data_IF_598540297052
#
_entry.id   IF_598540297052
#
_cell.length_a   1.000
_cell.length_b   1.000
_cell.length_c   1.000
_cell.angle_alpha   90.00
_cell.angle_beta   90.00
_cell.angle_gamma   90.00
#
_symmetry.space_group_name_H-M   'P 1'
#
loop_
_entity.id
_entity.type
_entity.pdbx_description
1 polymer ?
#
# COMPACT_ATOMS: atom_id res chain seq x y z
N UNK A 1 15.01 19.81 -3.23
CA UNK A 1 16.03 20.15 -4.51
C UNK A 1 17.57 20.78 -3.74
N UNK A 2 17.61 21.90 -3.29
CA UNK A 2 19.14 21.92 -2.43
C UNK A 2 19.62 21.05 -2.12
N UNK A 3 19.62 19.93 -1.51
CA UNK A 3 20.39 18.72 -1.05
C UNK A 3 21.24 18.17 -2.06
N UNK A 4 19.61 17.77 -2.97
CA UNK A 4 20.06 16.77 -3.90
C UNK A 4 21.14 17.59 -4.98
N UNK A 5 20.93 19.11 -5.03
CA UNK A 5 21.95 19.71 -6.00
C UNK A 5 23.90 19.71 -5.48
N UNK A 6 23.49 19.72 -4.05
CA UNK A 6 24.87 19.56 -3.30
C UNK A 6 25.60 18.39 -3.61
N UNK A 7 24.32 17.12 -3.59
CA UNK A 7 25.28 16.07 -3.26
C UNK A 7 25.40 15.34 -5.10
N UNK A 8 24.59 16.08 -5.78
CA UNK A 8 25.11 15.53 -7.38
C UNK A 8 26.00 16.53 -8.13
N UNK A 9 26.40 17.69 -7.34
CA UNK A 9 27.43 18.69 -7.48
C UNK A 9 29.06 18.35 -7.46
N UNK A 10 28.96 17.43 -6.13
CA UNK A 10 30.05 16.99 -5.30
C UNK A 10 30.75 15.49 -6.27
N UNK A 11 29.45 14.94 -6.65
CA UNK A 11 30.23 13.59 -7.73
C UNK A 11 30.53 13.69 -8.88
N UNK A 12 29.90 14.67 -9.38
CA UNK A 12 29.78 14.98 -11.10
C UNK A 12 31.21 16.22 -11.06
N UNK A 13 32.05 16.24 -10.05
CA UNK A 13 33.59 17.27 -10.13
C UNK A 13 34.44 15.87 -9.90
N UNK A 14 34.30 14.70 -10.00
CA UNK A 14 34.95 13.41 -9.91
C UNK A 14 35.27 12.71 -11.03
N UNK A 15 34.05 12.83 -11.65
CA UNK A 15 34.15 12.40 -13.52
C UNK A 15 34.60 13.17 -14.25
N UNK A 16 35.57 13.31 -14.81
CA UNK A 16 36.14 14.52 -16.01
C UNK A 16 35.67 14.96 -17.42
N UNK A 17 35.04 15.98 -17.50
CA UNK A 17 34.00 16.56 -19.22
C UNK A 17 34.64 15.66 -20.51
N UNK A 18 35.65 15.40 -20.01
CA UNK A 18 36.30 14.35 -20.83
C UNK A 18 36.20 13.41 -21.57
N UNK A 19 35.52 12.30 -20.62
CA UNK A 19 35.26 10.61 -20.74
C UNK A 19 33.75 10.97 -21.28
N UNK A 20 33.06 12.09 -21.39
CA UNK A 20 31.50 12.12 -22.46
C UNK A 20 31.50 12.53 -23.13
N UNK A 21 33.17 13.62 -23.94
CA UNK A 21 32.95 13.71 -25.11
C UNK A 21 33.73 13.15 -26.00
N UNK A 22 34.31 12.00 -25.20
CA UNK A 22 34.84 10.62 -26.25
C UNK A 22 33.51 9.45 -26.40
N UNK A 23 32.71 9.26 -25.78
CA UNK A 23 31.79 8.93 -26.08
C UNK A 23 30.75 9.12 -27.21
N UNK A 24 30.30 10.45 -27.03
CA UNK A 24 29.83 10.83 -28.09
C UNK A 24 30.48 11.26 -29.75
N UNK A 25 30.96 11.49 -29.94
CA UNK A 25 32.44 11.24 -31.13
C UNK A 25 32.40 10.18 -31.72
N UNK A 26 32.26 9.31 -31.14
CA UNK A 26 32.21 7.71 -31.43
C UNK A 26 31.02 7.05 -31.85
N UNK A 27 30.15 7.74 -31.54
CA UNK A 27 28.84 6.82 -32.07
C UNK A 27 28.02 7.40 -32.52
N UNK A 28 28.27 8.61 -34.05
CA UNK A 28 27.32 9.25 -34.53
C UNK A 28 28.45 8.84 -35.89
N UNK A 29 28.99 7.76 -36.31
CA UNK A 29 30.16 7.65 -37.15
C UNK A 29 30.24 6.54 -37.82
N UNK A 30 28.88 5.41 -37.75
CA UNK A 30 28.87 4.41 -38.60
C UNK A 30 27.68 3.44 -38.23
N UNK A 31 26.90 2.99 -39.43
CA UNK A 31 25.84 2.23 -39.34
C UNK A 31 26.62 0.60 -38.36
N UNK A 32 26.10 0.57 -37.38
CA UNK A 32 26.53 -0.63 -36.34
C UNK A 32 25.40 -1.53 -35.71
N UNK A 33 24.68 -2.24 -35.64
CA UNK A 33 23.96 -3.22 -35.13
C UNK A 33 23.96 -2.67 -33.66
N UNK A 34 22.20 -3.03 -32.91
CA UNK A 34 22.76 -2.72 -32.08
C UNK A 34 23.33 -3.76 -31.01
N UNK A 35 24.59 -3.21 -30.57
CA UNK A 35 24.87 -3.89 -29.86
C UNK A 35 24.48 -3.46 -27.88
N UNK A 36 24.51 -4.15 -27.88
CA UNK A 36 23.56 -4.39 -26.04
C UNK A 36 25.08 -3.45 -25.38
N UNK A 37 24.29 -1.84 -24.78
CA UNK A 37 25.33 -1.01 -24.21
C UNK A 37 25.28 -2.11 -22.58
N UNK A 38 26.17 -2.50 -22.47
CA UNK A 38 26.52 -3.09 -21.02
C UNK A 38 27.25 -1.74 -20.31
N UNK A 39 25.75 -1.43 -19.73
CA UNK A 39 26.53 -0.62 -18.46
C UNK A 39 26.91 -1.20 -17.93
N UNK A 40 28.35 -0.10 -17.27
CA UNK A 40 29.39 -0.80 -15.96
C UNK A 40 28.27 -1.42 -15.44
N UNK A 41 28.64 -2.28 -15.16
CA UNK A 41 27.95 -2.84 -13.45
C UNK A 41 28.99 -2.25 -12.92
N UNK A 42 28.20 -1.40 -11.80
CA UNK A 42 29.12 -0.82 -10.65
C UNK A 42 29.32 -1.98 -9.72
N UNK A 43 30.26 -2.35 -9.79
CA UNK A 43 30.88 -3.20 -8.75
C UNK A 43 31.09 -3.09 -7.42
N UNK A 44 30.70 -1.97 -7.04
CA UNK A 44 30.32 -1.11 -5.50
C UNK A 44 29.53 -2.24 -4.77
N UNK A 45 28.68 -2.46 -5.07
CA UNK A 45 27.75 -3.28 -4.35
C UNK A 45 27.77 -4.86 -3.86
N UNK A 46 29.12 -5.52 -4.87
CA UNK A 46 29.51 -6.81 -4.41
C UNK A 46 30.40 -6.80 -3.31
N UNK A 47 31.12 -6.00 -3.49
CA UNK A 47 32.18 -6.09 -2.06
C UNK A 47 31.86 -6.18 -0.67
N UNK A 48 30.48 -5.22 -0.36
CA UNK A 48 29.73 -5.10 0.53
C UNK A 48 28.45 -6.25 1.51
N UNK A 49 28.29 -7.32 0.54
CA UNK A 49 27.27 -8.10 0.96
C UNK A 49 27.30 -8.51 2.11
N UNK A 50 28.27 -9.32 2.49
CA UNK A 50 28.92 -9.85 3.99
C UNK A 50 29.33 -8.96 5.10
N UNK A 51 29.79 -7.46 5.04
CA UNK A 51 29.75 -6.87 5.79
C UNK A 51 28.02 -6.00 6.45
N UNK A 52 27.24 -5.98 5.41
CA UNK A 52 25.87 -5.65 5.57
C UNK A 52 25.20 -6.35 6.26
N UNK A 53 25.39 -8.03 6.37
CA UNK A 53 24.81 -8.86 7.14
C UNK A 53 24.90 -9.17 8.80
N UNK A 54 26.37 -8.69 8.60
CA UNK A 54 26.74 -8.63 9.83
C UNK A 54 26.72 -7.56 10.55
N UNK A 55 25.91 -6.72 10.22
CA UNK A 55 25.43 -5.29 11.22
C UNK A 55 24.29 -6.22 12.20
N UNK A 56 24.37 -5.00 13.49
CA UNK A 56 23.74 -5.37 14.46
C UNK A 56 22.24 -5.02 14.11
N UNK A 57 21.99 -3.93 13.73
CA UNK A 57 20.81 -3.36 13.17
C UNK A 57 20.79 -3.09 11.43
N UNK A 58 19.73 -2.93 10.89
CA UNK A 58 19.63 -2.24 9.58
C UNK A 58 18.59 -0.89 9.58
N UNK A 59 19.03 0.10 8.50
CA UNK A 59 18.17 0.94 8.49
C UNK A 59 17.89 1.08 7.46
N UNK A 60 16.46 1.53 7.06
CA UNK A 60 15.74 1.60 5.82
C UNK A 60 14.62 3.08 5.36
N UNK A 61 14.97 3.74 5.12
CA UNK A 61 14.34 5.04 4.07
C UNK A 61 13.30 4.50 3.48
N UNK A 62 11.96 4.61 3.79
CA UNK A 62 11.35 4.10 2.92
C UNK A 62 9.96 5.77 2.17
N UNK A 63 9.55 5.49 1.34
CA UNK A 63 8.83 7.03 0.50
C UNK A 63 8.05 5.94 -0.26
N UNK A 64 6.20 6.93 0.59
CA UNK A 64 5.19 6.43 -0.46
C UNK A 64 4.27 7.84 -0.87
N UNK A 65 4.10 7.28 -2.29
CA UNK A 65 3.33 8.35 -3.06
C UNK A 65 2.51 8.00 -3.86
N UNK A 66 1.76 6.96 -3.37
CA UNK A 66 1.18 6.14 -4.65
C UNK A 66 -0.24 6.64 -5.05
N UNK A 67 -0.79 7.36 -3.90
CA UNK A 67 -2.31 7.78 -4.24
C UNK A 67 -2.20 9.77 -3.37
N UNK A 68 -2.87 9.81 -2.81
CA UNK A 68 -2.92 11.15 -1.79
C UNK A 68 -2.30 11.35 -0.51
N UNK A 69 -1.37 10.39 -0.32
CA UNK A 69 -0.82 10.57 0.82
C UNK A 69 1.03 10.90 0.34
N UNK A 70 1.90 11.39 0.89
CA UNK A 70 2.69 11.74 0.80
C UNK A 70 3.83 11.82 1.85
N UNK A 71 4.05 10.64 2.03
CA UNK A 71 5.14 10.06 3.69
C UNK A 71 6.01 9.37 3.26
N UNK A 72 7.49 9.97 4.23
CA UNK A 72 8.51 9.24 4.18
C UNK A 72 8.78 8.69 5.52
N UNK A 73 9.65 7.65 5.67
CA UNK A 73 10.13 7.12 7.42
C UNK A 73 11.30 6.26 6.98
N UNK A 74 11.69 6.20 8.66
CA UNK A 74 12.77 5.63 8.99
C UNK A 74 12.35 4.56 9.57
N UNK A 75 12.54 2.87 9.45
CA UNK A 75 12.77 1.88 10.19
C UNK A 75 13.66 0.88 10.28
N UNK A 76 13.82 0.89 11.49
CA UNK A 76 15.08 -0.01 11.95
C UNK A 76 14.95 -1.38 12.26
N UNK A 77 15.65 -2.51 11.93
CA UNK A 77 15.58 -3.96 12.35
C UNK A 77 16.66 -4.14 13.00
N UNK A 78 16.56 -5.18 14.59
CA UNK A 78 17.54 -5.55 14.98
C UNK A 78 18.08 -6.80 14.27
N UNK A 79 19.40 -7.04 15.05
CA UNK A 79 19.99 -8.46 14.06
C UNK A 79 18.34 -9.50 14.63
N UNK A 80 18.03 -9.87 15.40
CA UNK A 80 17.27 -10.97 15.48
C UNK A 80 16.00 -10.38 14.35
N UNK A 81 15.67 -9.63 13.87
CA UNK A 81 14.58 -8.69 12.49
C UNK A 81 13.63 -7.93 13.49
N UNK A 82 13.45 -7.67 14.29
CA UNK A 82 12.63 -6.86 15.87
C UNK A 82 12.50 -5.59 14.94
N UNK A 83 10.84 -5.58 14.39
CA UNK A 83 11.76 -4.03 13.56
C UNK A 83 11.06 -2.90 14.49
N UNK A 84 11.36 -1.88 14.23
CA UNK A 84 11.17 -0.45 15.39
C UNK A 84 11.20 0.59 13.98
N UNK A 85 9.93 1.37 14.22
CA UNK A 85 9.49 2.70 13.46
C UNK A 85 10.41 3.93 14.55
N UNK A 86 11.15 4.33 13.80
CA UNK A 86 12.29 5.42 14.40
C UNK A 86 11.30 7.06 13.33
N UNK A 87 10.88 6.91 12.57
CA UNK A 87 10.28 8.41 12.20
C UNK A 87 8.87 7.68 11.37
N UNK A 88 7.84 8.37 10.94
CA UNK A 88 6.74 8.46 10.14
C UNK A 88 5.86 9.72 9.86
N UNK A 89 6.73 10.28 8.91
CA UNK A 89 6.24 11.65 8.63
C UNK A 89 5.17 11.70 7.27
N UNK A 90 4.16 11.49 7.50
CA UNK A 90 3.35 11.53 6.41
C UNK A 90 2.46 12.92 6.22
N UNK A 91 1.80 13.86 4.79
CA UNK A 91 1.17 14.57 4.83
C UNK A 91 -0.38 14.14 3.84
N UNK A 92 -1.23 14.03 4.54
CA UNK A 92 -2.41 13.58 3.81
C UNK A 92 -2.89 14.87 2.41
N UNK A 93 -3.40 14.51 1.54
CA UNK A 93 -3.63 15.36 0.44
C UNK A 93 -5.50 16.32 0.90
N UNK A 94 -6.09 15.33 1.46
CA UNK A 94 -7.75 15.30 1.32
C UNK A 94 -8.49 16.79 1.66
N UNK A 95 -7.52 17.39 1.78
CA UNK A 95 -8.10 18.89 1.97
C UNK A 95 -8.09 19.41 0.31
N UNK A 96 -7.25 19.12 -0.41
CA UNK A 96 -6.84 19.22 -1.61
C UNK A 96 -7.70 18.58 -2.81
N UNK A 97 -8.09 17.68 -2.33
CA UNK A 97 -8.81 16.57 -2.95
C UNK A 97 -10.55 16.73 -2.96
N UNK A 98 -10.68 17.14 -1.14
CA UNK A 98 -12.07 17.59 -0.26
C UNK A 98 -13.18 17.97 -1.86
N UNK A 99 -12.93 19.62 -3.15
CA UNK A 99 -13.62 20.18 -3.86
C UNK A 99 -14.43 19.14 -4.54
N UNK A 100 -13.64 18.11 -4.96
CA UNK A 100 -13.73 17.33 -5.89
C UNK A 100 -14.33 15.53 -5.88
N UNK A 101 -14.73 15.68 -4.74
CA UNK A 101 -14.96 14.40 -3.73
C UNK A 101 -14.66 13.32 -3.96
N UNK A 102 -12.71 13.16 -4.64
CA UNK A 102 -11.97 12.16 -4.80
C UNK A 102 -10.79 12.62 -5.68
N UNK A 103 -10.04 11.87 -5.59
CA UNK A 103 -8.59 11.96 -5.48
C UNK A 103 -8.34 12.27 -7.35
N UNK A 104 -8.39 13.66 -7.36
CA UNK A 104 -7.48 14.03 -9.03
C UNK A 104 -5.97 14.05 -8.95
N UNK A 105 -5.66 13.33 -10.02
CA UNK A 105 -3.81 12.60 -10.13
C UNK A 105 -3.26 13.59 -10.56
N UNK A 106 -3.87 14.34 -11.48
CA UNK A 106 -2.50 15.69 -11.44
C UNK A 106 -2.39 16.15 -10.34
N UNK A 107 -3.15 16.83 -9.18
CA UNK A 107 -3.41 17.94 -8.12
C UNK A 107 -2.73 16.53 -7.37
N UNK A 108 -2.72 15.50 -7.05
CA UNK A 108 -1.64 14.42 -5.93
C UNK A 108 -0.54 14.35 -6.34
N UNK A 109 -0.39 14.43 -7.72
CA UNK A 109 1.13 14.61 -8.38
C UNK A 109 2.09 15.82 -7.95
N UNK A 110 1.61 17.03 -8.18
CA UNK A 110 1.82 17.82 -8.10
C UNK A 110 2.66 18.23 -6.89
N UNK A 111 1.00 17.76 -5.80
CA UNK A 111 1.52 18.07 -4.29
C UNK A 111 2.33 17.20 -3.44
N UNK A 112 2.66 15.92 -4.60
CA UNK A 112 3.59 15.02 -3.83
C UNK A 112 5.18 16.27 -4.23
N UNK A 113 5.22 16.57 -5.24
CA UNK A 113 6.54 17.07 -5.39
C UNK A 113 6.79 18.14 -5.12
N UNK A 114 5.53 18.63 -4.24
CA UNK A 114 5.83 20.39 -3.31
C UNK A 114 6.30 20.14 -2.46
N UNK A 115 5.93 18.71 -1.46
CA UNK A 115 6.44 18.24 -0.13
C UNK A 115 7.16 17.37 0.05
N UNK A 116 7.33 16.51 -0.50
CA UNK A 116 8.17 15.10 -0.39
C UNK A 116 9.73 15.12 0.18
N UNK A 117 10.58 16.41 -0.74
CA UNK A 117 11.64 16.46 -0.23
C UNK A 117 12.00 16.90 1.53
N UNK A 118 10.78 18.19 1.92
CA UNK A 118 10.39 18.33 3.41
C UNK A 118 10.62 17.18 4.16
N UNK A 119 9.60 16.06 3.69
CA UNK A 119 8.72 14.85 4.76
C UNK A 119 10.02 13.83 4.29
N UNK A 120 11.19 13.53 3.66
CA UNK A 120 12.20 13.35 4.01
C UNK A 120 12.81 13.82 4.59
N UNK A 121 13.30 14.86 4.36
CA UNK A 121 14.25 15.55 5.72
C UNK A 121 13.59 15.21 7.04
N UNK A 122 12.54 16.00 7.13
CA UNK A 122 12.04 15.41 8.42
C UNK A 122 11.90 14.07 9.21
N UNK A 123 11.30 13.10 8.49
CA UNK A 123 11.72 11.49 8.86
C UNK A 123 13.46 11.21 9.47
N UNK A 124 14.05 11.84 8.33
CA UNK A 124 15.35 11.64 8.95
C UNK A 124 16.04 12.33 10.40
N UNK A 125 15.44 13.98 10.62
CA UNK A 125 15.72 14.92 11.86
C UNK A 125 14.49 13.73 12.77
N UNK A 126 13.88 13.52 12.36
CA UNK A 126 12.85 12.71 13.89
C UNK A 126 13.68 11.61 13.94
N UNK A 127 14.52 10.89 13.03
CA UNK A 127 14.82 9.67 13.34
C UNK A 127 16.38 9.21 14.05
N UNK A 128 17.03 10.84 14.21
CA UNK A 128 17.88 10.92 14.72
C UNK A 128 19.55 10.58 13.37
N UNK A 129 18.97 10.20 12.28
CA UNK A 129 19.66 10.13 10.80
C UNK A 129 20.10 10.59 9.90
N UNK A 130 21.28 10.19 9.47
CA UNK A 130 21.77 11.34 8.23
C UNK A 130 21.90 9.59 7.27
N UNK A 131 21.38 10.53 5.78
CA UNK A 131 21.70 9.92 4.40
C UNK A 131 22.83 8.27 4.90
N UNK A 132 23.64 8.68 5.70
CA UNK A 132 25.19 7.42 5.66
C UNK A 132 24.67 7.02 6.87
N UNK A 133 23.53 6.86 7.80
CA UNK A 133 22.98 5.84 8.66
C UNK A 133 21.67 4.82 8.28
N UNK A 134 22.06 5.53 6.97
CA UNK A 134 20.95 4.74 6.02
C UNK A 134 21.06 3.35 5.39
N UNK A 135 20.86 2.10 5.13
CA UNK A 135 21.33 1.36 4.90
C UNK A 135 20.88 0.77 3.63
N UNK A 136 19.66 1.07 3.59
CA UNK A 136 18.80 0.92 1.74
C UNK A 136 18.06 2.31 1.72
N UNK A 137 17.23 2.06 0.84
CA UNK A 137 16.18 3.20 0.17
C UNK A 137 15.38 2.22 -0.67
N UNK A 138 14.02 2.46 -0.05
CA UNK A 138 12.97 1.71 -0.48
C UNK A 138 11.83 2.71 -0.99
N UNK A 139 11.05 2.96 -2.13
CA UNK A 139 9.81 3.71 -2.36
C UNK A 139 9.21 2.40 -2.94
N UNK A 140 7.97 3.08 -2.90
CA UNK A 140 6.71 2.18 -3.78
C UNK A 140 6.96 2.45 -4.91
N UNK A 141 6.71 1.83 -6.13
CA UNK A 141 6.90 1.80 -7.12
C UNK A 141 5.47 1.23 -8.22
N UNK A 142 4.56 1.36 -7.27
CA UNK A 142 3.32 0.90 -7.53
C UNK A 142 2.72 -0.88 -6.85
N UNK A 143 1.44 -0.45 -6.99
CA UNK A 143 0.55 -0.21 -8.10
C UNK A 143 0.13 1.07 -7.50
N UNK A 144 -0.29 2.24 -8.16
CA UNK A 144 -0.99 3.48 -8.16
C UNK A 144 -1.31 4.64 -9.01
N UNK A 145 -1.53 5.31 -8.60
CA UNK A 145 -1.67 6.68 -9.87
C UNK A 145 -0.06 7.10 -10.57
N UNK A 146 -0.10 6.91 -11.21
CA UNK A 146 1.45 6.86 -12.59
C UNK A 146 2.18 8.33 -12.36
N UNK A 147 1.91 9.05 -11.74
CA UNK A 147 2.12 10.51 -11.99
C UNK A 147 2.81 10.35 -10.32
N UNK A 148 1.88 10.23 -9.30
CA UNK A 148 2.30 9.70 -7.91
C UNK A 148 3.64 8.77 -7.99
N UNK A 149 3.15 7.82 -7.67
CA UNK A 149 4.32 6.64 -8.06
C UNK A 149 5.50 7.50 -8.41
N UNK A 150 5.87 7.85 -9.89
CA UNK A 150 7.11 8.36 -10.44
C UNK A 150 7.55 9.32 -9.73
N UNK A 151 6.77 10.43 -9.21
CA UNK A 151 7.58 11.18 -8.16
C UNK A 151 9.00 10.50 -6.92
N UNK A 152 7.64 9.54 -6.31
CA UNK A 152 8.08 8.86 -4.98
C UNK A 152 9.65 7.89 -5.38
N UNK A 153 9.31 6.91 -6.62
CA UNK A 153 10.39 5.97 -7.01
C UNK A 153 11.44 6.68 -7.65
N UNK A 154 11.30 7.83 -8.47
CA UNK A 154 12.64 8.81 -9.27
C UNK A 154 13.38 9.37 -8.14
N UNK A 155 12.63 9.99 -7.07
CA UNK A 155 12.95 10.75 -5.63
C UNK A 155 13.98 9.75 -4.99
N UNK A 156 13.37 8.38 -4.56
CA UNK A 156 13.71 7.01 -3.89
C UNK A 156 15.38 6.72 -4.95
N UNK A 157 15.32 6.44 -5.95
CA UNK A 157 16.23 6.36 -7.05
C UNK A 157 17.56 7.22 -6.95
N UNK A 158 17.41 8.79 -7.22
CA UNK A 158 17.83 9.50 -7.16
C UNK A 158 18.67 9.65 -5.73
N UNK A 159 18.16 9.65 -4.46
CA UNK A 159 18.54 9.64 -3.55
C UNK A 159 19.20 8.06 -2.60
N UNK A 160 19.32 7.14 -3.72
CA UNK A 160 20.04 6.08 -3.39
C UNK A 160 21.07 5.78 -4.11
N UNK A 161 21.46 6.22 -5.59
CA UNK A 161 22.21 7.06 -5.95
C UNK A 161 23.25 7.93 -6.01
N UNK A 162 23.10 8.90 -4.97
CA UNK A 162 23.47 10.32 -4.60
C UNK A 162 24.51 9.83 -3.15
N UNK A 163 23.95 9.05 -2.37
CA UNK A 163 24.11 8.36 -1.06
C UNK A 163 24.97 6.94 -1.65
N UNK A 164 25.26 6.32 -2.29
CA UNK A 164 25.69 5.13 -2.95
C UNK A 164 24.93 4.16 -2.07
N UNK A 165 23.86 4.02 -2.05
CA UNK A 165 22.85 2.85 -1.59
C UNK A 165 22.46 1.98 -1.91
N UNK A 166 22.07 0.74 -1.34
CA UNK A 166 21.02 -0.38 -2.73
C UNK A 166 19.57 0.81 -2.24
N UNK A 167 19.00 0.40 -3.52
CA UNK A 167 17.39 0.77 -3.85
C UNK A 167 16.51 -0.72 -3.67
N UNK A 168 15.64 -0.15 -2.97
CA UNK A 168 14.43 -1.31 -3.03
C UNK A 168 13.49 -0.80 -3.79
N UNK A 169 12.85 -1.12 -4.98
CA UNK A 169 12.03 -0.93 -5.88
C UNK A 169 10.46 -2.29 -4.41
N UNK A 170 9.54 -1.47 -4.10
CA UNK A 170 8.89 -2.03 -3.19
C UNK A 170 7.00 -2.19 -3.82
N UNK A 171 6.52 -3.24 -3.87
CA UNK A 171 5.06 -2.98 -4.21
C UNK A 171 4.21 -2.17 -2.69
N UNK A 172 3.54 -1.75 -3.39
CA UNK A 172 2.63 -0.89 -2.36
C UNK A 172 2.16 -1.61 -1.71
N UNK A 173 1.19 -2.77 -1.92
CA UNK A 173 0.03 -3.73 -1.67
C UNK A 173 1.23 -4.26 -0.67
N UNK A 174 2.36 -4.99 -0.76
CA UNK A 174 3.70 -5.23 0.09
C UNK A 174 3.41 -4.82 0.91
N UNK A 175 4.01 -3.59 1.35
CA UNK A 175 3.66 -2.54 2.06
C UNK A 175 2.82 -2.94 3.02
N UNK A 176 1.31 -2.85 2.87
CA UNK A 176 0.17 -2.78 4.09
C UNK A 176 -0.06 -4.37 3.96
N UNK A 177 0.69 -5.26 3.45
CA UNK A 177 0.48 -7.02 3.69
C UNK A 177 1.98 -7.09 4.96
N UNK A 178 2.40 -6.46 4.80
CA UNK A 178 3.77 -6.74 5.76
C UNK A 178 4.17 -5.92 7.08
N UNK A 179 3.00 -5.04 6.95
CA UNK A 179 2.93 -3.95 8.18
C UNK A 179 2.79 -4.93 9.15
N UNK A 180 1.74 -5.67 9.68
CA UNK A 180 1.44 -6.80 10.99
C UNK A 180 2.94 -7.43 11.22
N UNK A 181 3.83 -7.60 10.42
CA UNK A 181 4.98 -8.19 10.95
C UNK A 181 5.72 -6.93 11.90
N UNK A 182 5.73 -6.02 11.74
CA UNK A 182 6.38 -4.50 12.10
C UNK A 182 5.82 -4.53 13.48
N UNK A 183 3.90 -4.48 13.49
CA UNK A 183 3.54 -4.29 14.74
C UNK A 183 3.33 -5.04 15.29
N UNK A 184 3.01 -6.75 15.61
CA UNK A 184 2.29 -7.60 15.51
C UNK A 184 3.37 -8.92 15.93
N UNK A 185 4.74 -8.72 15.48
CA UNK A 185 5.23 -9.73 15.30
C UNK A 185 4.54 -11.40 14.40
N UNK A 186 3.38 -10.65 13.40
CA UNK A 186 2.77 -11.91 13.10
C UNK A 186 3.87 -12.88 11.74
N UNK A 187 3.90 -14.10 12.06
CA UNK A 187 4.57 -14.96 11.44
C UNK A 187 3.77 -15.80 9.85
N UNK A 188 4.66 -16.22 9.17
CA UNK A 188 3.98 -16.83 7.92
C UNK A 188 3.37 -18.30 8.50
N UNK A 189 2.24 -18.60 7.62
CA UNK A 189 1.78 -17.82 6.95
C UNK A 189 0.40 -17.88 7.32
N UNK A 190 -0.14 -16.13 7.01
CA UNK A 190 -1.58 -15.82 7.10
C UNK A 190 -2.74 -15.35 6.39
N UNK A 191 -4.12 -15.07 6.35
CA UNK A 191 -4.41 -14.53 5.36
C UNK A 191 -4.57 -13.06 5.34
N UNK A 192 -4.52 -12.65 5.07
CA UNK A 192 -4.51 -10.74 4.69
C UNK A 192 -6.38 -10.46 4.13
N UNK A 193 -6.31 -9.97 4.65
CA UNK A 193 -7.96 -8.67 4.37
C UNK A 193 -7.27 -7.61 4.08
N UNK A 194 -6.75 -7.25 2.41
CA UNK A 194 -6.66 -5.79 2.26
C UNK A 194 -7.90 -5.26 1.64
N UNK A 195 -8.51 -4.50 2.68
CA UNK A 195 -9.37 -3.10 2.11
C UNK A 195 -9.01 -1.90 2.43
N UNK A 196 -9.01 -1.21 1.06
CA UNK A 196 -8.43 0.15 0.80
C UNK A 196 -10.07 0.77 0.33
N UNK A 197 -9.29 1.87 -0.57
CA UNK A 197 -10.33 2.91 -1.16
C UNK A 197 -10.29 2.40 -2.43
N UNK A 198 -9.64 1.80 -3.03
CA UNK A 198 -9.30 1.23 -4.45
C UNK A 198 -9.05 -0.28 -4.17
N UNK A 199 -8.81 -0.97 -3.22
CA UNK A 199 -9.05 -2.36 -3.22
C UNK A 199 -9.40 -3.03 -1.90
N UNK A 200 -10.42 -4.32 -2.48
CA UNK A 200 -10.88 -4.88 -1.36
C UNK A 200 -10.27 -6.27 -2.00
N UNK A 201 -9.45 -7.37 -1.23
CA UNK A 201 -9.00 -8.65 -1.40
C UNK A 201 -8.79 -9.39 -0.21
N UNK A 202 -8.72 -10.61 -0.74
CA UNK A 202 -8.35 -11.84 0.13
C UNK A 202 -7.11 -12.74 -0.58
N UNK A 203 -5.86 -12.27 0.64
CA UNK A 203 -4.44 -12.72 -0.03
C UNK A 203 -3.78 -13.93 0.94
N UNK A 204 -4.06 -15.24 0.88
CA UNK A 204 -2.75 -16.12 1.34
C UNK A 204 -1.21 -15.48 1.52
N UNK A 205 -0.54 -15.12 2.72
CA UNK A 205 0.98 -14.58 2.41
C UNK A 205 1.27 -15.62 2.96
N UNK A 206 2.52 -16.39 2.34
CA UNK A 206 3.48 -17.09 2.71
C UNK A 206 4.73 -16.88 3.05
N UNK A 207 4.97 -15.79 2.30
CA UNK A 207 6.28 -15.00 2.64
C UNK A 207 6.35 -13.90 1.77
N UNK A 208 7.88 -13.22 2.28
CA UNK A 208 7.91 -12.02 1.50
C UNK A 208 7.75 -12.22 -0.06
N UNK A 209 7.38 -11.45 -1.09
CA UNK A 209 6.95 -11.81 -2.16
C UNK A 209 5.95 -13.24 -2.76
N UNK A 210 5.85 -13.90 -2.01
CA UNK A 210 5.26 -14.90 -1.82
C UNK A 210 3.97 -15.24 -1.62
N UNK A 211 2.73 -14.63 -2.20
CA UNK A 211 1.57 -14.37 -2.22
C UNK A 211 0.32 -15.14 -2.71
N UNK A 212 -0.53 -15.54 -2.34
CA UNK A 212 -1.94 -15.74 -3.42
C UNK A 212 -2.68 -15.27 -3.02
N UNK A 213 -3.52 -14.60 -3.99
CA UNK A 213 -4.89 -13.84 -4.17
C UNK A 213 -6.42 -14.89 -3.77
N UNK A 214 -6.94 -15.04 -3.12
CA UNK A 214 -7.56 -16.14 -2.92
C UNK A 214 -9.38 -15.56 -3.86
N UNK A 215 -9.36 -13.98 -3.09
CA UNK A 215 -10.45 -13.49 -3.94
C UNK A 215 -10.64 -11.60 -4.24
N UNK A 216 -11.18 -11.02 -5.15
CA UNK A 216 -11.25 -9.70 -4.92
C UNK A 216 -12.64 -9.19 -5.09
N UNK A 217 -12.70 -8.09 -5.37
CA UNK A 217 -14.25 -7.43 -5.65
C UNK A 217 -14.38 -7.66 -7.33
N UNK A 218 -15.49 -7.97 -7.50
CA UNK A 218 -15.73 -8.31 -8.84
C UNK A 218 -16.29 -6.45 -9.29
N UNK A 219 -16.55 -5.87 -8.37
CA UNK A 219 -17.05 -4.30 -8.68
C UNK A 219 -16.79 -3.61 -7.78
N UNK A 220 -17.09 -2.43 -7.14
CA UNK A 220 -16.52 -1.40 -6.50
C UNK A 220 -15.77 -2.23 -5.55
N UNK A 221 -14.48 -1.36 -4.86
CA UNK A 221 -13.80 -2.03 -3.49
C UNK A 221 -14.85 -1.25 -2.03
N UNK A 222 -14.32 -1.71 -0.90
CA UNK A 222 -15.46 -1.29 -0.30
C UNK A 222 -15.02 0.09 0.62
N UNK A 223 -14.35 0.53 0.53
CA UNK A 223 -13.53 2.28 0.55
C UNK A 223 -14.62 3.17 -0.55
N UNK A 224 -14.54 2.65 -1.74
CA UNK A 224 -15.42 3.04 -2.70
C UNK A 224 -16.92 3.19 -2.29
N UNK A 225 -17.71 1.77 -2.19
CA UNK A 225 -18.74 1.64 -1.65
C UNK A 225 -19.30 2.63 -0.53
N UNK A 226 -18.16 2.93 0.70
CA UNK A 226 -18.60 3.63 1.35
C UNK A 226 -18.66 5.44 1.30
N UNK A 227 -17.63 5.44 0.02
CA UNK A 227 -17.62 6.72 -0.06
C UNK A 227 -18.68 7.27 -0.71
N UNK A 228 -18.98 6.16 -1.51
CA UNK A 228 -20.58 6.31 -2.68
C UNK A 228 -21.38 6.01 -1.67
N UNK A 229 -21.83 5.87 -0.76
CA UNK A 229 -23.09 5.68 -0.12
C UNK A 229 -22.82 7.12 0.76
N UNK A 230 -21.64 7.52 1.47
CA UNK A 230 -21.76 9.07 2.12
C UNK A 230 -22.24 9.86 1.19
N UNK A 231 -21.91 10.06 -0.24
CA UNK A 231 -22.15 11.03 -0.82
C UNK A 231 -23.52 11.25 -1.16
N UNK A 232 -23.84 9.64 -1.38
CA UNK A 232 -25.66 9.38 -1.70
C UNK A 232 -26.69 10.42 -0.53
N UNK A 233 -25.66 10.09 0.82
CA UNK A 233 -26.51 10.70 2.22
C UNK A 233 -25.98 11.98 2.89
N UNK A 234 -25.17 13.11 1.42
CA UNK A 234 -25.12 14.07 1.68
C UNK A 234 -23.72 14.00 3.03
N UNK A 235 -23.46 13.32 2.92
CA UNK A 235 -22.12 13.36 3.99
C UNK A 235 -20.78 13.44 2.82
N UNK A 236 -20.27 14.64 4.22
CA UNK A 236 -18.85 14.82 3.50
C UNK A 236 -17.69 13.87 3.15
N UNK A 237 -16.55 14.18 2.40
CA UNK A 237 -15.31 13.27 2.16
C UNK A 237 -14.46 13.48 3.37
N UNK A 238 -13.59 12.55 3.40
CA UNK A 238 -13.87 10.63 3.02
C UNK A 238 -14.87 9.82 3.77
N UNK A 239 -15.84 9.27 3.30
CA UNK A 239 -17.29 8.91 3.15
C UNK A 239 -17.20 8.13 4.65
N UNK A 240 -15.91 6.90 4.45
CA UNK A 240 -15.90 6.03 5.52
C UNK A 240 -15.94 6.36 6.80
N UNK A 241 -15.31 7.51 7.37
CA UNK A 241 -15.40 7.50 8.57
C UNK A 241 -16.77 8.47 8.99
N UNK A 242 -17.35 8.99 7.78
CA UNK A 242 -18.53 9.63 8.08
C UNK A 242 -20.09 8.62 8.54
N UNK A 243 -19.72 7.42 7.58
CA UNK A 243 -20.82 6.48 7.72
C UNK A 243 -20.49 5.98 9.01
N UNK A 244 -19.76 5.80 9.17
CA UNK A 244 -19.15 5.08 10.60
C UNK A 244 -19.45 6.06 11.99
N UNK A 245 -19.26 6.73 11.79
CA UNK A 245 -19.56 8.01 12.81
C UNK A 245 -21.64 8.24 12.57
N UNK A 246 -21.80 8.35 11.80
CA UNK A 246 -23.83 8.24 11.69
C UNK A 246 -24.04 7.35 11.89
N UNK A 247 -23.56 5.65 12.04
CA UNK A 247 -23.95 4.48 12.15
C UNK A 247 -23.62 4.33 13.57
N UNK A 248 -23.08 5.20 14.46
CA UNK A 248 -23.26 4.91 16.16
C UNK A 248 -24.28 5.15 16.60
N UNK A 249 -25.08 6.33 15.97
CA UNK A 249 -26.67 6.57 16.89
C UNK A 249 -27.39 5.79 15.79
N UNK A 250 -27.44 5.07 14.86
CA UNK A 250 -28.41 4.29 13.61
C UNK A 250 -28.90 3.20 14.61
N UNK A 251 -30.57 3.06 14.19
CA UNK A 251 -31.03 1.56 14.27
C UNK A 251 -30.19 0.53 13.08
N UNK A 252 -29.49 -0.35 13.09
CA UNK A 252 -28.65 -1.16 11.92
C UNK A 252 -30.00 -2.29 11.54
N UNK A 253 -31.26 -2.37 11.66
CA UNK A 253 -32.28 -3.56 11.95
C UNK A 253 -33.32 -2.68 11.08
N UNK A 254 -33.46 -1.01 11.21
CA UNK A 254 -34.16 -0.65 10.23
C UNK A 254 -34.33 -0.49 8.71
N UNK A 255 -33.33 -1.23 7.84
CA UNK A 255 -33.15 -1.59 6.66
C UNK A 255 -32.52 -2.71 6.50
N UNK A 256 -33.00 -3.36 5.64
CA UNK A 256 -32.89 -4.85 5.55
C UNK A 256 -31.93 -4.89 3.85
N UNK A 257 -30.89 -4.92 4.26
CA UNK A 257 -29.88 -4.52 3.08
C UNK A 257 -29.24 -5.93 2.48
N UNK A 258 -29.06 -6.15 1.66
CA UNK A 258 -28.27 -7.33 1.01
C UNK A 258 -27.33 -7.69 0.97
N UNK A 259 -26.61 -8.70 1.25
CA UNK A 259 -25.16 -9.67 1.56
C UNK A 259 -25.21 -10.26 0.21
N UNK A 260 -24.04 -8.76 -1.00
CA UNK A 260 -23.63 -10.14 -1.91
C UNK A 260 -22.47 -10.66 -1.76
N UNK A 261 -22.52 -11.70 -2.73
CA UNK A 261 -21.94 -12.84 -2.46
C UNK A 261 -21.73 -13.98 -1.37
N UNK A 262 -22.66 -13.42 -0.21
CA UNK A 262 -23.13 -14.16 0.91
C UNK A 262 -23.36 -15.82 0.83
N UNK A 263 -22.37 -16.62 1.34
CA UNK A 263 -22.61 -18.29 1.21
C UNK A 263 -21.83 -18.98 0.33
N UNK A 264 -21.21 -18.47 -0.59
CA UNK A 264 -20.46 -18.59 -1.92
C UNK A 264 -19.43 -18.97 -1.62
N UNK A 265 -18.86 -20.55 -2.29
CA UNK A 265 -17.78 -21.14 -1.81
C UNK A 265 -15.97 -20.01 -2.27
N UNK A 266 -16.69 -19.67 -3.39
CA UNK A 266 -15.22 -18.28 -4.02
C UNK A 266 -15.42 -17.49 -2.75
N UNK A 267 -14.14 -16.39 -2.50
CA UNK A 267 -14.19 -15.89 -1.42
C UNK A 267 -14.48 -14.16 -2.21
N UNK A 268 -14.73 -14.32 -3.41
CA UNK A 268 -14.75 -12.75 -3.90
C UNK A 268 -15.42 -12.12 -3.07
N UNK A 269 -16.10 -10.75 -3.68
CA UNK A 269 -16.23 -9.41 -2.89
C UNK A 269 -17.50 -8.85 -4.34
N UNK A 270 -18.43 -7.79 -3.61
CA UNK A 270 -19.01 -7.01 -4.51
C UNK A 270 -19.73 -6.69 -3.61
N UNK A 271 -20.01 -5.41 -3.61
CA UNK A 271 -20.43 -4.19 -3.07
C UNK A 271 -21.33 -3.16 -3.69
N UNK A 272 -21.31 -3.04 -4.69
CA UNK A 272 -22.18 -1.94 -5.50
C UNK A 272 -23.52 -1.87 -6.07
N UNK A 273 -24.04 -3.39 -5.48
CA UNK A 273 -25.61 -3.70 -5.42
C UNK A 273 -25.89 -3.46 -3.80
N UNK A 274 -24.89 -2.77 -2.94
CA UNK A 274 -25.18 -1.74 -1.61
C UNK A 274 -25.36 -0.51 -2.00
N UNK A 275 -24.47 0.14 -2.53
CA UNK A 275 -25.18 1.36 -3.28
C UNK A 275 -26.35 1.52 -3.39
N UNK A 276 -26.84 0.67 -4.63
CA UNK A 276 -28.29 0.83 -5.35
C UNK A 276 -29.13 0.75 -4.07
N UNK A 277 -29.24 -0.34 -3.20
CA UNK A 277 -30.24 -0.58 -2.40
C UNK A 277 -30.05 0.67 -1.26
N UNK A 278 -29.31 1.29 -0.91
CA UNK A 278 -29.11 2.71 0.03
C UNK A 278 -29.21 3.57 -0.52
N UNK A 279 -29.61 3.91 -1.69
CA UNK A 279 -30.56 4.89 -2.97
C UNK A 279 -32.06 4.49 -2.96
N UNK A 280 -32.26 3.26 -3.33
CA UNK A 280 -33.62 3.10 -3.14
C UNK A 280 -34.39 3.30 -2.43
N UNK A 281 -34.00 3.22 -0.84
CA UNK A 281 -34.42 2.84 0.45
C UNK A 281 -34.45 4.74 0.94
N UNK A 282 -33.51 5.40 0.39
CA UNK A 282 -33.48 6.89 0.71
C UNK A 282 -34.09 7.48 0.09
N UNK A 283 -34.46 7.24 -1.47
CA UNK A 283 -35.72 7.68 -2.54
C UNK A 283 -37.04 7.52 -1.77
N UNK A 284 -37.24 6.49 -1.10
CA UNK A 284 -38.16 6.10 -0.73
C UNK A 284 -38.97 6.86 0.56
N UNK A 285 -37.92 7.28 1.03
CA UNK A 285 -38.34 8.08 2.78
C UNK A 285 -38.45 9.49 2.26
N UNK A 286 -37.76 9.98 1.37
CA UNK A 286 -37.46 11.54 1.52
C UNK A 286 -38.04 12.54 1.46
N UNK A 287 -38.09 13.32 2.36
CA UNK A 287 -36.71 14.25 2.40
C UNK A 287 -36.44 13.43 3.76
N UNK A 288 -34.82 12.83 3.74
CA UNK A 288 -34.19 12.41 4.49
C UNK A 288 -34.15 13.34 6.33
N UNK A 289 -34.10 12.61 7.66
CA UNK A 289 -34.13 13.52 8.74
C UNK A 289 -33.21 12.99 8.80
N UNK A 290 -32.04 13.26 10.03
CA UNK A 290 -30.81 12.68 10.65
C UNK A 290 -30.95 11.38 10.93
N UNK A 291 -32.51 11.03 11.57
CA UNK A 291 -32.35 9.57 11.89
C UNK A 291 -32.14 9.14 10.64
N UNK A 292 -32.53 8.97 10.14
CA UNK A 292 -33.18 8.35 8.71
C UNK A 292 -31.42 7.96 8.24
N UNK A 293 -31.00 9.33 8.18
CA UNK A 293 -29.61 8.84 7.72
C UNK A 293 -28.63 8.21 8.48
N UNK A 294 -28.75 8.03 10.01
CA UNK A 294 -27.85 7.05 10.91
C UNK A 294 -28.46 5.66 10.51
N UNK A 295 -29.72 5.50 10.54
CA UNK A 295 -30.22 4.20 10.21
C UNK A 295 -29.70 3.67 9.24
N UNK A 296 -29.47 4.22 7.85
CA UNK A 296 -29.04 3.89 6.63
C UNK A 296 -28.19 3.80 6.68
N UNK A 297 -27.07 4.66 7.20
CA UNK A 297 -25.72 4.13 7.80
C UNK A 297 -25.32 2.82 8.31
N UNK A 298 -26.17 2.91 9.41
CA UNK A 298 -25.93 1.54 10.47
C UNK A 298 -26.16 0.15 10.00
N UNK A 299 -27.90 0.51 8.72
CA UNK A 299 -28.03 -1.16 7.78
C UNK A 299 -26.89 -0.82 7.37
N UNK A 300 -26.17 0.23 6.33
CA UNK A 300 -25.16 -0.43 5.15
C UNK A 300 -23.71 -0.94 5.97
N UNK A 301 -23.23 -0.42 7.27
CA UNK A 301 -22.30 -0.76 7.81
C UNK A 301 -22.18 -2.29 8.20
N UNK A 302 -23.47 -2.42 8.89
CA UNK A 302 -23.75 -3.98 9.63
C UNK A 302 -23.68 -5.05 7.93
N UNK A 303 -24.34 -4.15 6.93
CA UNK A 303 -24.33 -5.07 5.59
C UNK A 303 -22.74 -5.55 4.80
N UNK A 304 -22.13 -4.38 5.04
CA UNK A 304 -20.57 -4.66 4.74
C UNK A 304 -19.55 -5.50 5.54
N UNK A 305 -19.98 -5.08 6.93
CA UNK A 305 -19.48 -6.29 8.14
C UNK A 305 -20.01 -7.60 7.58
N UNK A 306 -20.77 -8.24 7.61
CA UNK A 306 -22.16 -9.39 7.47
C UNK A 306 -20.81 -10.09 5.83
N UNK A 307 -21.14 -8.81 4.85
CA UNK A 307 -20.07 -9.56 3.44
C UNK A 307 -18.63 -9.68 4.05
N UNK A 308 -18.17 -8.97 4.71
CA UNK A 308 -16.73 -9.18 4.55
C UNK A 308 -16.09 -10.11 5.85
N UNK A 309 -16.86 -10.36 6.94
CA UNK A 309 -17.03 -11.50 7.93
C UNK A 309 -17.19 -12.59 6.83
N UNK A 310 -18.08 -12.92 6.03
CA UNK A 310 -18.62 -14.25 5.27
C UNK A 310 -17.47 -14.46 4.21
N UNK A 311 -16.87 -13.80 3.48
CA UNK A 311 -15.75 -13.82 2.87
C UNK A 311 -14.19 -14.06 3.14
N UNK A 312 -13.98 -13.64 4.70
CA UNK A 312 -13.35 -14.14 5.56
C UNK A 312 -13.20 -15.15 5.82
N UNK A 313 -14.61 -16.31 6.35
CA UNK A 313 -14.92 -17.04 6.50
C UNK A 313 -14.84 -18.16 5.13
N UNK A 314 -15.25 -18.09 4.22
CA UNK A 314 -15.01 -18.69 2.97
C UNK A 314 -13.30 -18.68 2.80
N UNK A 315 -12.55 -17.92 2.67
CA UNK A 315 -11.08 -17.78 2.21
C UNK A 315 -10.62 -18.98 3.44
N UNK A 316 -10.86 -18.86 4.83
CA UNK A 316 -10.26 -19.93 5.60
C UNK A 316 -10.62 -21.08 5.31
N UNK A 317 -11.72 -21.47 4.93
CA UNK A 317 -12.64 -22.99 4.41
C UNK A 317 -11.31 -23.18 3.30
N UNK A 318 -11.07 -22.55 2.81
CA UNK A 318 -10.06 -22.71 1.72
C UNK A 318 -8.74 -23.39 2.02
N UNK A 319 -8.60 -22.52 2.87
CA UNK A 319 -6.76 -22.52 3.55
C UNK A 319 -6.66 -23.05 4.64
N UNK A 320 -8.08 -23.92 5.13
CA UNK A 320 -8.15 -25.06 6.13
C UNK A 320 -7.72 -26.73 5.42
N UNK A 321 -8.17 -26.57 4.20
CA UNK A 321 -7.47 -27.36 3.18
C UNK A 321 -6.09 -27.81 2.83
N UNK A 322 -5.45 -26.66 2.83
CA UNK A 322 -3.61 -26.76 2.21
C UNK A 322 -2.93 -27.05 3.44
N UNK A 323 -1.50 -27.60 2.95
CA UNK A 323 -0.44 -28.39 3.95
C UNK A 323 0.15 -27.33 4.97
N UNK A 324 -0.10 -25.82 4.38
CA UNK A 324 0.41 -24.66 5.73
C UNK A 324 -0.80 -23.95 5.91
N UNK A 325 -1.66 -23.91 6.52
CA UNK A 325 -3.09 -23.72 7.10
C UNK A 325 -2.21 -21.89 7.69
N UNK A 326 -3.37 -20.87 7.81
CA UNK A 326 -2.94 -19.93 7.92
C UNK A 326 -2.60 -19.13 10.01
N UNK A 327 -1.82 -19.43 10.39
CA UNK A 327 -1.83 -18.91 12.29
C UNK A 327 -2.44 -17.55 12.32
N UNK A 328 -2.26 -16.64 11.70
CA UNK A 328 -3.57 -15.53 12.26
C UNK A 328 -4.22 -14.95 10.42
N UNK A 329 -5.17 -13.89 11.25
CA UNK A 329 -5.96 -13.11 10.31
C UNK A 329 -5.69 -11.60 10.45
N UNK A 330 -5.37 -11.12 9.37
CA UNK A 330 -4.52 -9.72 9.14
C UNK A 330 -5.46 -9.13 8.38
N UNK A 331 -5.93 -7.95 8.91
CA UNK A 331 -6.73 -6.97 7.98
C UNK A 331 -5.40 -5.79 7.65
N UNK A 332 -5.44 -4.99 6.74
CA UNK A 332 -5.10 -3.48 6.39
C UNK A 332 -5.54 -3.04 5.47
N UNK A 333 -5.07 -1.79 4.98
CA UNK A 333 -5.89 -0.55 4.16
C UNK A 333 -6.84 0.13 5.35
N UNK A 334 -7.02 1.17 4.81
CA UNK A 334 -7.34 2.51 5.50
C UNK A 334 -8.72 1.93 5.80
N UNK A 335 -9.49 1.06 5.12
CA UNK A 335 -11.22 0.43 5.58
C UNK A 335 -10.77 -0.26 6.98
N UNK A 336 -9.74 -1.03 6.77
CA UNK A 336 -9.47 -1.70 8.18
C UNK A 336 -9.65 -1.29 9.54
N UNK A 337 -9.35 0.31 9.46
CA UNK A 337 -9.72 0.88 10.45
C UNK A 337 -10.98 1.60 11.36
N UNK A 338 -11.84 0.99 9.96
CA UNK A 338 -13.54 0.88 10.63
C UNK A 338 -13.57 -0.29 11.96
N UNK A 339 -13.77 0.19 13.31
CA UNK A 339 -14.42 -0.33 14.57
C UNK A 339 -15.07 -1.60 14.41
N UNK A 340 -16.47 -1.62 13.79
CA UNK A 340 -17.30 -2.56 13.21
C UNK A 340 -17.06 -3.22 12.26
N UNK A 341 -15.98 -3.37 11.47
CA UNK A 341 -15.51 -4.42 10.49
C UNK A 341 -14.46 -4.89 11.88
N UNK A 342 -13.52 -4.06 12.48
CA UNK A 342 -12.58 -5.08 13.36
C UNK A 342 -13.29 -5.89 14.26
N UNK A 343 -14.23 -5.21 14.81
CA UNK A 343 -15.52 -6.22 15.95
C UNK A 343 -15.55 -7.79 15.41
N UNK A 344 -16.46 -7.29 13.87
CA UNK A 344 -16.73 -8.50 13.23
C UNK A 344 -15.75 -9.56 12.84
N UNK A 345 -14.37 -9.27 12.58
CA UNK A 345 -12.70 -9.48 12.40
C UNK A 345 -12.76 -10.40 13.70
N UNK A 346 -12.96 -9.76 14.66
CA UNK A 346 -12.85 -10.48 16.46
C UNK A 346 -13.31 -11.33 16.75
N UNK A 347 -14.54 -11.40 16.36
CA UNK A 347 -15.38 -12.21 16.36
C UNK A 347 -15.39 -13.66 15.57
N UNK A 348 -14.83 -13.50 13.80
CA UNK A 348 -14.54 -14.44 13.44
C UNK A 348 -13.47 -15.14 13.68
N UNK A 349 -12.14 -14.11 14.46
CA UNK A 349 -11.25 -15.00 14.83
C UNK A 349 -11.50 -16.02 16.11
N UNK A 350 -12.05 -15.50 16.97
CA UNK A 350 -12.34 -16.16 18.31
C UNK A 350 -12.97 -17.61 17.97
N UNK A 351 -14.20 -17.75 17.05
CA UNK A 351 -14.81 -18.57 16.30
C UNK A 351 -13.49 -19.72 15.82
N UNK A 352 -12.91 -18.98 15.11
CA UNK A 352 -11.68 -19.99 14.15
C UNK A 352 -10.75 -20.68 15.14
N UNK A 353 -10.12 -20.01 16.32
CA UNK A 353 -9.14 -20.19 17.19
C UNK A 353 -7.85 -19.71 16.48
N UNK A 354 -8.36 -18.35 15.61
CA UNK A 354 -6.85 -17.84 14.88
C UNK A 354 -6.50 -16.38 15.92
N UNK A 355 -5.40 -16.20 15.36
CA UNK A 355 -4.60 -14.67 16.07
C UNK A 355 -5.53 -13.30 14.97
N UNK A 356 -6.00 -12.72 15.80
CA UNK A 356 -5.87 -10.94 15.00
C UNK A 356 -5.07 -10.58 14.91
N UNK A 357 -4.81 -9.76 13.47
CA UNK A 357 -3.73 -8.95 13.74
C UNK A 357 -4.36 -7.42 13.25
N UNK A 358 -4.26 -6.46 13.34
CA UNK A 358 -4.83 -5.25 12.95
C UNK A 358 -3.99 -3.93 13.70
N UNK A 359 -3.42 -4.00 12.53
CA UNK A 359 -2.08 -2.46 12.38
C UNK A 359 -2.88 -1.53 13.52
N UNK A 360 -1.71 -0.90 14.35
CA UNK A 360 -2.64 0.73 14.66
C UNK A 360 -3.47 1.41 13.57
N UNK A 361 -4.45 2.16 13.96
CA UNK A 361 -5.25 3.15 13.30
C UNK A 361 -4.33 3.82 12.43
N UNK A 362 -3.14 4.31 12.51
CA UNK A 362 -2.40 5.51 11.98
C UNK A 362 -1.40 4.82 10.73
N UNK A 363 -1.05 3.48 10.88
CA UNK A 363 -0.99 2.50 10.03
C UNK A 363 -1.55 1.90 9.21
N UNK A 364 -2.90 2.27 9.42
CA UNK A 364 -3.72 1.47 8.58
C UNK A 364 -3.45 2.20 6.87
N UNK A 365 -3.87 3.34 7.31
CA UNK A 365 -3.44 4.48 5.78
C UNK A 365 -2.31 4.25 4.76
N UNK A 366 -2.04 4.70 3.85
CA UNK A 366 -0.61 4.94 3.12
C UNK A 366 0.22 5.68 3.70
N UNK A 367 1.62 5.17 4.07
CA UNK A 367 2.09 6.06 4.89
C UNK A 367 3.83 5.44 4.96
N UNK A 368 4.89 6.08 5.23
CA UNK A 368 6.15 5.83 4.95
C UNK A 368 6.92 4.22 5.56
N UNK A 369 6.42 4.32 6.70
CA UNK A 369 6.84 3.09 7.38
C UNK A 369 6.22 1.75 7.04
N UNK A 370 5.31 1.52 6.35
CA UNK A 370 4.96 0.39 5.82
C UNK A 370 6.05 0.10 4.41
N UNK A 371 6.62 0.96 3.94
CA UNK A 371 7.49 0.42 2.53
C UNK A 371 8.78 1.03 3.06
N UNK A 372 8.83 1.23 3.88
CA UNK A 372 10.64 1.18 4.97
C UNK A 372 10.34 -0.40 5.72
N UNK A 373 9.44 -0.86 5.88
CA UNK A 373 9.36 -1.91 6.58
C UNK A 373 9.52 -3.30 5.60
N UNK A 374 8.80 -2.95 4.22
CA UNK A 374 8.69 -4.08 3.07
C UNK A 374 9.72 -4.18 2.38
N UNK A 375 10.49 -2.74 2.12
CA UNK A 375 11.65 -2.39 1.52
C UNK A 375 13.15 -3.47 2.71
N UNK A 376 12.99 -3.00 3.96
CA UNK A 376 13.91 -3.46 5.16
C UNK A 376 13.44 -5.09 4.36
N UNK A 377 12.19 -5.96 4.85
CA UNK A 377 12.50 -7.65 4.58
C UNK A 377 12.84 -7.84 3.54
N UNK A 378 12.77 -7.16 2.20
CA UNK A 378 13.13 -7.52 0.72
C UNK A 378 14.74 -7.55 0.45
N UNK A 379 15.23 -6.18 1.85
CA UNK A 379 16.84 -6.06 1.99
C UNK A 379 17.63 -7.22 2.39
N UNK A 380 17.01 -7.59 3.30
CA UNK A 380 17.13 -8.69 4.31
C UNK A 380 17.45 -10.53 3.72
N UNK A 381 16.51 -9.84 2.65
CA UNK A 381 16.37 -11.17 1.82
C UNK A 381 17.57 -11.36 0.35
N UNK A 382 18.09 -9.79 0.27
CA UNK A 382 19.27 -9.76 -0.83
C UNK A 382 18.48 -9.25 -1.92
N UNK A 383 17.07 -8.66 -1.94
CA UNK A 383 16.49 -8.39 -3.00
C UNK A 383 16.77 -6.66 -2.99
N UNK A 384 17.49 -6.39 -4.34
CA UNK A 384 17.93 -5.19 -5.01
C UNK A 384 17.67 -4.61 -6.03
N UNK A 385 16.85 -3.55 -6.06
CA UNK A 385 16.93 -3.68 -7.86
C UNK A 385 17.72 -2.59 -8.44
N UNK A 386 17.62 -2.46 -9.47
CA UNK A 386 18.22 -1.25 -10.54
C UNK A 386 17.71 -0.05 -10.65
N UNK A 387 18.39 1.05 -10.83
CA UNK A 387 17.99 2.05 -11.49
C UNK A 387 17.02 1.97 -12.46
N UNK A 388 17.42 1.10 -13.59
CA UNK A 388 16.13 1.00 -14.48
C UNK A 388 14.70 0.51 -14.04
N UNK A 389 14.30 0.29 -13.02
CA UNK A 389 13.28 -0.49 -12.13
C UNK A 389 12.05 0.84 -12.78
N UNK A 390 11.38 0.06 -13.73
CA UNK A 390 9.73 0.90 -14.23
C UNK A 390 9.05 1.29 -13.02
N UNK A 391 8.50 2.26 -13.17
CA UNK A 391 6.92 2.60 -12.36
C UNK A 391 6.06 1.79 -13.06
N UNK A 392 5.38 0.75 -12.40
CA UNK A 392 4.48 0.08 -12.29
C UNK A 392 2.88 0.45 -11.81
N UNK A 393 2.18 1.60 -12.25
CA UNK A 393 0.97 1.97 -11.90
C UNK A 393 -0.22 0.62 -11.92
N UNK A 394 0.00 -0.36 -12.40
CA UNK A 394 -0.79 -1.81 -12.41
C UNK A 394 0.57 -2.79 -11.97
N UNK A 395 0.02 -3.58 -10.91
CA UNK A 395 1.44 -4.39 -9.95
C UNK A 395 0.85 -5.09 -9.24
N UNK A 396 -0.11 -6.55 -9.30
CA UNK A 396 -0.88 -6.93 -8.70
C UNK A 396 0.38 -8.46 -7.84
N UNK A 397 0.05 -7.71 -6.16
CA UNK A 397 0.79 -8.60 -5.26
C UNK A 397 0.70 -10.55 -5.70
N UNK A 398 -0.20 -10.90 -6.44
CA UNK A 398 -0.08 -12.32 -7.10
C UNK A 398 0.82 -12.03 -8.15
N UNK A 399 1.78 -12.54 -8.03
CA UNK A 399 2.49 -12.61 -9.44
C UNK A 399 2.44 -13.37 -10.62
N UNK A 400 1.54 -14.60 -10.41
CA UNK A 400 0.98 -15.86 -11.26
C UNK A 400 0.05 -14.78 -11.91
N UNK A 401 -0.45 -13.93 -11.36
CA UNK A 401 -1.89 -13.40 -12.56
C UNK A 401 -1.30 -12.08 -13.30
N UNK A 402 0.02 -12.34 -13.42
CA UNK A 402 0.26 -11.76 -14.96
C UNK A 402 0.56 -9.94 -14.97
N UNK A 403 0.95 -9.14 -15.57
CA UNK A 403 0.86 -7.35 -15.97
C UNK A 403 -0.44 -7.54 -15.96
N UNK A 404 -1.49 -7.85 -16.60
CA UNK A 404 -2.82 -7.60 -16.88
C UNK A 404 -3.84 -8.44 -15.79
N UNK A 405 -3.62 -8.97 -14.97
CA UNK A 405 -4.25 -9.46 -13.95
C UNK A 405 -5.34 -10.90 -14.50
N UNK A 406 -4.88 -10.74 -15.57
CA UNK A 406 -5.46 -12.13 -16.59
C UNK A 406 -5.36 -13.33 -15.96
N UNK A 407 -5.69 -13.90 -14.71
CA UNK A 407 -6.14 -15.33 -14.83
C UNK A 407 -7.31 -15.64 -15.72
N UNK A 408 -7.04 -16.62 -16.79
CA UNK A 408 -8.66 -16.67 -17.55
C UNK A 408 -9.04 -16.99 -17.23
N UNK A 409 -10.36 -17.63 -16.28
CA UNK A 409 -10.84 -17.33 -15.06
C UNK A 409 -11.42 -16.28 -14.63
N UNK A 410 -10.54 -15.01 -14.73
CA UNK A 410 -11.17 -13.86 -13.90
C UNK A 410 -11.72 -12.55 -14.69
N UNK A 411 -12.56 -12.20 -14.58
CA UNK A 411 -13.16 -10.97 -15.63
C UNK A 411 -13.17 -10.10 -14.99
N UNK A 412 -12.74 -9.80 -13.22
CA UNK A 412 -12.44 -8.82 -12.64
C UNK A 412 -11.77 -7.54 -12.86
N UNK A 413 -12.02 -6.35 -12.84
CA UNK A 413 -10.91 -5.40 -12.41
C UNK A 413 -9.98 -5.23 -11.82
N UNK A 414 -8.84 -4.91 -11.56
CA UNK A 414 -7.83 -5.00 -11.15
C UNK A 414 -7.34 -3.57 -10.71
#
# INVERSE_FOLDING_TARGET
VPILRRAVKAKLQKCSFDDFHLVWRRTIGKRAEPRKLRFCRCDVFTKNRREIFMRTSLRVLGIESTCDETAAAVVEADATGRGRILSNAVLSQIAEHAAFGGVVPEIAARAHIDSLDRLIRRALDEAGCTLNDIDAVAAAAGPGLIGGVMVGLTTGKAIALAAGKPFVAVNHLEGHALTPRLTDGVDFPYLLLLVSGGHSQLVAVYGVGDYRRLGSTVDDALGEAFDKAAKLLGLPYPGGPRVEKAALNGDPTRFEFPRPMAGRRNPDFSFSGLKTAVRQEAEKIAPLTETDIADLCAAFQAAAVDVVVDRCRAALRLLAETPNPPNALVAAGGVAANSAIRRGLARLCMESGLKLALPPVDLCSDNGAMIAWAGLERFRLGHIDGMDFAARPRWPLDSRQGPHGQDPRWHGKA
#
